data_IF_207645051766
#
_entry.id   IF_207645051766
#
_cell.length_a   1.000
_cell.length_b   1.000
_cell.length_c   1.000
_cell.angle_alpha   90.00
_cell.angle_beta   90.00
_cell.angle_gamma   90.00
#
_symmetry.space_group_name_H-M   'P 1'
#
loop_
_entity.id
_entity.type
_entity.pdbx_description
1 polymer ?
#
# COMPACT_ATOMS: atom_id res chain seq x y z
N UNK A 1 14.30 -4.25 4.20
CA UNK A 1 13.39 -4.94 3.55
C UNK A 1 14.23 -5.93 2.69
N UNK A 2 13.51 -7.20 2.40
CA UNK A 2 14.48 -8.32 2.07
C UNK A 2 13.86 -8.52 0.34
N UNK A 3 14.91 -9.26 -0.46
CA UNK A 3 14.49 -9.38 -1.87
C UNK A 3 12.79 -9.99 -2.23
N UNK A 4 12.24 -10.63 -1.10
CA UNK A 4 11.07 -11.01 -1.49
C UNK A 4 9.94 -9.91 -1.07
N UNK A 5 9.96 -9.01 0.09
CA UNK A 5 8.93 -8.47 0.63
C UNK A 5 9.39 -7.01 -0.20
N UNK A 6 10.58 -6.54 -1.33
CA UNK A 6 10.58 -5.73 -2.26
C UNK A 6 9.23 -5.32 -3.09
N UNK A 7 8.50 -6.16 -3.52
CA UNK A 7 7.64 -5.87 -4.31
C UNK A 7 5.89 -5.59 -3.71
N UNK A 8 6.15 -5.72 -2.87
CA UNK A 8 5.35 -5.36 -1.40
C UNK A 8 5.39 -3.52 -1.15
N UNK A 9 6.39 -3.41 -1.63
CA UNK A 9 7.02 -1.33 -1.09
C UNK A 9 6.99 -0.91 -2.63
N UNK A 10 6.28 -1.84 -3.72
CA UNK A 10 6.64 -0.92 -5.03
C UNK A 10 5.22 0.33 -5.42
N UNK A 11 4.36 -0.11 -4.54
CA UNK A 11 3.44 0.92 -4.25
C UNK A 11 3.66 2.03 -3.21
N UNK A 12 4.47 3.03 -3.59
CA UNK A 12 4.20 3.57 -2.04
C UNK A 12 3.65 3.86 -1.26
N UNK A 13 1.87 4.34 -1.82
CA UNK A 13 1.05 4.85 -1.41
C UNK A 13 0.38 3.48 -0.10
N UNK A 14 0.58 2.15 -0.28
CA UNK A 14 0.10 1.24 0.38
C UNK A 14 0.78 1.86 1.84
N UNK A 15 2.20 2.14 2.12
CA UNK A 15 2.93 2.53 3.11
C UNK A 15 2.31 3.69 3.72
N UNK A 16 1.82 4.28 3.63
CA UNK A 16 1.20 5.76 3.99
C UNK A 16 0.49 5.27 5.21
N UNK A 17 -0.49 4.36 5.30
CA UNK A 17 -1.30 4.56 6.67
C UNK A 17 -0.52 3.36 7.59
N UNK A 18 0.55 3.10 7.09
CA UNK A 18 1.15 1.86 8.33
C UNK A 18 1.53 2.63 9.80
N UNK A 19 1.73 4.29 10.04
CA UNK A 19 1.92 4.96 10.86
C UNK A 19 0.44 5.30 11.76
N UNK A 20 -0.69 4.49 11.24
CA UNK A 20 -2.13 5.33 11.51
C UNK A 20 -3.00 4.21 12.13
N UNK A 21 -2.48 3.05 11.60
CA UNK A 21 -2.74 1.57 11.22
C UNK A 21 -2.32 0.30 12.33
N UNK A 22 -2.92 -0.35 13.05
CA UNK A 22 -2.72 -1.72 13.85
C UNK A 22 -2.58 -2.86 12.78
N UNK A 23 -2.41 -3.79 13.31
CA UNK A 23 -2.47 -5.31 13.15
C UNK A 23 -4.18 -5.46 12.88
N UNK A 24 -4.98 -5.92 11.73
CA UNK A 24 -6.00 -6.13 11.09
C UNK A 24 -6.69 -5.10 10.67
N UNK A 25 -6.00 -3.63 10.98
CA UNK A 25 -6.08 -2.06 10.37
C UNK A 25 -6.90 -2.34 9.22
N UNK A 26 -8.18 -1.99 8.76
CA UNK A 26 -8.46 -1.53 7.57
C UNK A 26 -9.18 -0.23 7.11
N UNK A 27 -8.15 0.25 5.63
CA UNK A 27 -8.39 1.41 5.21
C UNK A 27 -9.20 0.76 3.81
N UNK A 28 -9.42 2.06 3.75
CA UNK A 28 -10.46 2.74 2.42
C UNK A 28 -9.41 4.05 1.77
N UNK A 29 -8.87 3.93 0.29
CA UNK A 29 -7.83 4.87 0.14
C UNK A 29 -7.93 4.97 -1.62
N UNK A 30 -7.58 6.31 -1.98
CA UNK A 30 -7.43 6.69 -3.12
C UNK A 30 -5.70 7.04 -3.37
N UNK A 31 -5.14 6.18 -4.06
CA UNK A 31 -3.37 6.88 -4.42
C UNK A 31 -3.61 7.48 -5.47
N UNK A 32 -2.94 8.59 -5.39
CA UNK A 32 -2.29 9.06 -6.94
C UNK A 32 -1.25 8.25 -7.52
N UNK A 33 -1.50 8.48 -8.85
CA UNK A 33 -0.45 7.87 -9.86
C UNK A 33 1.10 7.76 -9.29
N UNK A 34 1.54 9.19 -8.85
CA UNK A 34 2.88 8.96 -8.81
C UNK A 34 3.11 8.29 -7.69
N UNK A 35 2.44 7.83 -6.26
CA UNK A 35 2.29 7.07 -5.38
C UNK A 35 2.30 5.10 -6.09
N UNK A 36 1.32 5.08 -7.19
CA UNK A 36 1.15 4.27 -7.42
C UNK A 36 1.95 3.53 -7.79
N UNK A 37 1.18 2.06 -8.73
CA UNK A 37 2.28 0.42 -8.63
C UNK A 37 3.53 1.74 -10.25
N UNK A 38 3.58 0.76 -10.92
CA UNK A 38 4.26 1.03 -12.49
C UNK A 38 3.66 1.43 -13.24
N UNK A 39 2.16 0.70 -13.46
CA UNK A 39 1.33 0.88 -14.19
C UNK A 39 0.26 1.83 -13.99
N UNK A 40 0.27 2.14 -12.96
CA UNK A 40 -0.80 3.40 -12.55
C UNK A 40 0.36 4.62 -12.75
N UNK A 41 1.35 4.31 -12.50
CA UNK A 41 2.18 5.79 -12.74
C UNK A 41 2.34 5.68 -14.44
N UNK A 42 2.55 4.84 -15.10
CA UNK A 42 2.36 5.10 -16.92
C UNK A 42 1.08 5.64 -17.20
N UNK A 43 -0.32 5.15 -16.60
CA UNK A 43 -1.19 5.63 -17.29
C UNK A 43 -1.70 6.78 -17.07
N UNK A 44 -0.94 7.69 -15.92
CA UNK A 44 -1.55 8.70 -15.08
C UNK A 44 -2.45 8.65 -14.51
N UNK A 45 -3.04 7.69 -13.99
CA UNK A 45 -4.89 7.42 -13.21
C UNK A 45 -3.98 7.05 -11.69
N UNK A 46 -5.12 7.49 -10.90
CA UNK A 46 -5.13 7.63 -9.93
C UNK A 46 -6.05 5.78 -9.50
N UNK A 47 -6.03 5.40 -8.36
CA UNK A 47 -6.45 3.90 -7.97
C UNK A 47 -7.22 4.47 -6.84
N UNK A 48 -8.54 3.63 -6.84
CA UNK A 48 -9.26 3.41 -5.77
C UNK A 48 -9.17 2.23 -5.07
N UNK A 49 -8.93 2.02 -3.90
CA UNK A 49 -9.18 0.72 -2.83
C UNK A 49 -10.30 0.86 -1.95
N UNK A 50 -11.06 0.15 -2.51
CA UNK A 50 -12.45 0.30 -1.26
C UNK A 50 -12.03 -0.11 0.01
N UNK A 51 -10.96 -1.40 0.06
CA UNK A 51 -10.73 -2.09 1.15
C UNK A 51 -9.09 -2.49 1.30
N UNK A 52 -7.99 -2.17 2.23
CA UNK A 52 -6.93 -2.80 2.44
C UNK A 52 -6.65 -3.09 3.57
N UNK A 53 -6.42 -4.70 4.11
CA UNK A 53 -6.30 -5.26 5.57
C UNK A 53 -4.79 -5.51 5.38
N UNK A 54 -4.66 -4.56 6.69
CA UNK A 54 -2.93 -4.66 6.85
C UNK A 54 -2.80 -5.69 7.88
N UNK A 55 -1.61 -6.60 7.70
CA UNK A 55 -1.49 -8.07 8.64
C UNK A 55 -0.05 -7.74 9.02
N UNK A 56 0.36 -7.47 10.43
CA UNK A 56 1.69 -7.52 10.74
C UNK A 56 2.18 -8.59 11.64
N UNK A 57 3.18 -9.76 10.95
CA UNK A 57 3.34 -11.40 10.99
C UNK A 57 3.93 -10.97 12.49
N UNK A 58 4.76 -10.41 13.46
CA UNK A 58 5.25 -9.99 14.02
C UNK A 58 4.86 -9.80 15.56
N UNK A 59 3.46 -9.72 15.58
CA UNK A 59 2.79 -9.15 16.85
C UNK A 59 2.74 -10.42 17.74
N UNK A 60 3.50 -10.58 18.61
CA UNK A 60 3.67 -12.01 19.89
C UNK A 60 2.77 -11.07 20.84
#
# INVERSE_FOLDING_TARGET
>A
VTTSTKSYYDTLGWAVPLIYVGHTGKVKMIIPFDMGSSYDQSQYEPTYYDMVQYRFENQY
#
